data_IF_939915581124
#
_entry.id   IF_939915581124
#
_cell.length_a   1.000
_cell.length_b   1.000
_cell.length_c   1.000
_cell.angle_alpha   90.00
_cell.angle_beta   90.00
_cell.angle_gamma   90.00
#
_symmetry.space_group_name_H-M   'P 1'
#
loop_
_entity.id
_entity.type
_entity.pdbx_description
1 polymer ?
#
# COMPACT_ATOMS: atom_id res chain seq x y z
N UNK A 1 -9.77 17.03 -6.38
CA UNK A 1 -10.08 15.36 -7.26
C UNK A 1 -10.54 15.16 -5.68
N UNK A 2 -11.54 14.05 -6.17
CA UNK A 2 -12.51 13.14 -5.87
C UNK A 2 -11.58 12.38 -4.43
N UNK A 3 -11.85 11.86 -3.54
CA UNK A 3 -10.80 10.95 -3.08
C UNK A 3 -11.67 9.07 -3.37
N UNK A 4 -11.03 8.42 -3.65
CA UNK A 4 -11.78 7.12 -3.53
C UNK A 4 -11.29 6.18 -2.36
N UNK A 5 -10.71 6.82 -1.54
CA UNK A 5 -9.74 6.23 -0.60
C UNK A 5 -10.51 6.41 0.45
N UNK A 6 -10.96 5.27 1.60
CA UNK A 6 -11.31 6.06 2.78
C UNK A 6 -10.32 5.90 4.03
N UNK A 7 -9.50 5.35 3.84
CA UNK A 7 -8.04 5.61 4.73
C UNK A 7 -6.65 5.97 4.10
N UNK A 8 -5.79 6.79 4.96
CA UNK A 8 -4.63 7.37 4.86
C UNK A 8 -3.79 6.87 5.84
N UNK A 9 -2.54 6.15 5.50
CA UNK A 9 -1.31 5.73 6.51
C UNK A 9 -0.40 6.35 5.96
N UNK A 10 0.95 7.02 7.39
CA UNK A 10 1.88 7.48 6.68
C UNK A 10 2.60 6.18 7.77
N UNK A 11 4.04 5.54 6.59
CA UNK A 11 4.79 4.81 7.83
C UNK A 11 6.13 5.38 7.14
N UNK A 12 6.50 5.20 8.20
CA UNK A 12 7.92 6.34 8.62
C UNK A 12 9.13 5.14 9.34
N UNK A 13 10.59 5.40 8.59
CA UNK A 13 10.98 4.35 8.90
C UNK A 13 11.11 3.08 9.66
N UNK A 14 10.24 2.37 8.97
CA UNK A 14 9.30 0.92 9.30
C UNK A 14 9.51 -0.04 8.13
N UNK A 15 10.63 -1.20 8.51
CA UNK A 15 9.96 -2.42 7.55
C UNK A 15 8.46 -3.11 7.30
N UNK A 16 7.83 -3.46 6.26
CA UNK A 16 6.83 -4.09 6.65
C UNK A 16 7.21 -5.35 5.98
N UNK A 17 7.25 -6.35 6.87
CA UNK A 17 6.76 -7.94 6.60
C UNK A 17 5.84 -8.42 5.62
N UNK A 18 6.24 -9.29 4.91
CA UNK A 18 5.32 -10.03 3.53
C UNK A 18 4.40 -10.07 4.24
N UNK A 19 3.07 -9.44 3.85
CA UNK A 19 1.70 -9.97 4.27
C UNK A 19 0.77 -9.77 3.09
N UNK A 20 -0.46 -10.20 3.42
CA UNK A 20 -1.96 -9.58 2.57
C UNK A 20 -2.66 -8.60 3.53
N UNK A 21 -3.32 -7.73 3.02
CA UNK A 21 -4.56 -6.82 3.63
C UNK A 21 -5.96 -7.33 3.87
N UNK A 22 -6.28 -8.92 4.70
CA UNK A 22 -7.76 -9.09 4.66
C UNK A 22 -8.67 -8.23 4.84
N UNK A 23 -8.96 -7.05 5.45
CA UNK A 23 -9.96 -5.76 5.43
C UNK A 23 -9.75 -5.31 4.28
N UNK A 24 -9.03 -5.22 3.16
CA UNK A 24 -9.65 -4.82 1.60
C UNK A 24 -10.50 -6.10 0.86
N UNK A 25 -10.93 -5.32 -0.12
CA UNK A 25 -11.78 -6.42 -1.15
C UNK A 25 -10.62 -6.91 -2.73
N UNK A 26 -10.88 -8.11 -2.93
CA UNK A 26 -10.04 -8.53 -4.10
C UNK A 26 -9.80 -7.36 -4.91
N UNK A 27 -11.13 -6.76 -5.51
CA UNK A 27 -10.83 -5.86 -6.74
C UNK A 27 -10.22 -4.50 -6.33
N UNK A 28 -10.32 -4.19 -5.20
CA UNK A 28 -9.60 -2.76 -4.58
C UNK A 28 -8.51 -2.65 -4.94
N UNK A 29 -7.63 -1.52 -5.18
CA UNK A 29 -6.30 -1.30 -5.48
C UNK A 29 -5.48 -0.11 -3.82
N UNK A 30 -4.83 -0.45 -3.17
CA UNK A 30 -4.50 0.24 -2.29
C UNK A 30 -3.14 0.77 -3.40
N UNK A 31 -3.21 2.22 -2.49
CA UNK A 31 -1.84 3.07 -4.01
C UNK A 31 -0.56 3.30 -2.34
N UNK A 32 0.19 3.01 -3.08
CA UNK A 32 1.83 2.86 -2.00
C UNK A 32 2.33 4.18 -2.56
N UNK A 33 2.99 5.32 -1.83
CA UNK A 33 3.48 6.72 -2.43
C UNK A 33 4.78 6.74 -1.19
N UNK A 34 5.71 6.62 -2.20
CA UNK A 34 7.31 6.91 -1.33
C UNK A 34 7.69 8.15 -1.80
N UNK A 35 8.02 8.34 -0.12
CA UNK A 35 8.51 10.25 -0.21
C UNK A 35 9.33 10.12 0.84
N UNK A 36 10.10 11.39 0.80
CA UNK A 36 11.33 11.53 1.75
C UNK A 36 13.26 11.22 0.81
N UNK A 37 13.64 11.42 1.45
CA UNK A 37 15.58 11.46 0.91
C UNK A 37 15.96 9.99 1.58
N UNK A 38 16.24 8.83 0.98
CA UNK A 38 16.53 7.43 1.23
C UNK A 38 16.52 6.85 -0.55
N UNK A 39 17.99 5.80 0.28
CA UNK A 39 17.75 4.58 -1.03
C UNK A 39 17.81 3.53 -1.04
N UNK A 40 18.04 2.72 -1.79
CA UNK A 40 18.02 0.77 -1.67
C UNK A 40 16.41 0.08 -0.51
N UNK A 41 15.60 1.22 -0.95
CA UNK A 41 14.56 0.48 -0.52
C UNK A 41 14.06 -0.22 -1.72
N UNK A 42 13.53 -1.33 -1.18
CA UNK A 42 12.87 -2.20 -2.24
C UNK A 42 11.26 -2.79 -1.56
N UNK A 43 10.53 -2.68 -2.54
CA UNK A 43 9.11 -3.28 -2.81
C UNK A 43 9.07 -4.61 -3.40
N UNK A 44 8.53 -5.28 -2.45
CA UNK A 44 8.76 -7.04 -3.15
C UNK A 44 7.46 -7.37 -3.25
N UNK A 45 7.28 -8.03 -4.22
CA UNK A 45 5.72 -8.89 -4.19
C UNK A 45 5.85 -10.10 -5.04
N UNK A 46 6.58 -11.26 -4.57
CA UNK A 46 6.59 -12.35 -4.46
C UNK A 46 5.45 -13.05 -5.31
N UNK A 47 4.34 -13.37 -5.38
CA UNK A 47 3.23 -13.65 -5.86
C UNK A 47 3.48 -13.29 -7.39
N UNK A 48 3.91 -12.27 -7.61
CA UNK A 48 4.32 -11.69 -9.00
C UNK A 48 5.73 -12.09 -9.78
N UNK A 49 6.36 -12.49 -8.48
CA UNK A 49 7.86 -12.63 -9.11
C UNK A 49 8.66 -11.26 -9.05
N UNK A 50 7.97 -9.95 -8.65
CA UNK A 50 8.82 -8.82 -8.57
C UNK A 50 8.91 -7.97 -7.70
N UNK A 51 10.07 -7.74 -7.46
CA UNK A 51 10.81 -6.45 -6.97
C UNK A 51 10.94 -5.08 -7.87
N UNK A 52 10.59 -4.26 -6.63
CA UNK A 52 10.76 -2.91 -7.53
C UNK A 52 12.07 -2.37 -6.51
N UNK A 53 12.68 -1.45 -7.08
CA UNK A 53 13.64 -0.02 -6.34
C UNK A 53 12.35 0.86 -6.11
N UNK A 54 11.83 0.89 -5.01
CA UNK A 54 10.89 2.21 -4.83
C UNK A 54 11.71 3.12 -3.52
N UNK A 55 12.14 4.28 -4.67
CA UNK A 55 12.80 5.25 -4.03
C UNK A 55 11.82 6.14 -4.10
N UNK A 56 11.95 7.22 -3.26
CA UNK A 56 11.50 8.78 -3.25
C UNK A 56 10.90 9.19 -4.96
N UNK A 57 9.22 9.29 -5.01
CA UNK A 57 8.74 9.78 -5.79
C UNK A 57 7.95 8.61 -6.29
N UNK A 58 7.93 7.21 -5.90
CA UNK A 58 7.69 6.02 -6.66
C UNK A 58 5.99 6.13 -6.05
N UNK A 59 5.35 5.63 -7.23
CA UNK A 59 3.62 5.02 -6.81
C UNK A 59 3.78 3.55 -7.55
N UNK A 60 3.47 3.11 -6.25
CA UNK A 60 2.34 1.69 -6.87
C UNK A 60 1.29 1.68 -6.24
N UNK A 61 0.64 0.98 -7.21
CA UNK A 61 -0.97 0.80 -7.61
C UNK A 61 -1.54 -1.08 -7.25
N UNK A 62 -1.90 -1.59 -6.66
CA UNK A 62 -2.09 -3.05 -6.72
C UNK A 62 -2.83 -3.50 -5.66
N UNK A 63 -3.58 -4.59 -5.53
CA UNK A 63 -4.69 -5.20 -4.62
C UNK A 63 -3.47 -6.27 -3.53
N UNK A 64 -3.77 -5.29 -2.19
CA UNK A 64 -3.12 -5.95 -0.99
C UNK A 64 -3.75 -7.17 -1.01
N UNK A 65 -5.07 -7.39 -0.77
CA UNK A 65 -5.74 -8.32 -0.66
C UNK A 65 -5.48 -9.65 -1.53
N UNK A 66 -5.18 -9.62 -2.83
CA UNK A 66 -4.48 -10.35 -3.48
C UNK A 66 -3.01 -10.75 -3.74
N UNK A 67 -2.81 -9.33 -3.51
CA UNK A 67 -0.93 -9.93 -3.76
C UNK A 67 -0.01 -9.57 -2.42
N UNK A 68 0.51 -10.15 -2.22
CA UNK A 68 1.09 -10.51 -0.93
C UNK A 68 2.43 -9.74 -1.23
N UNK A 69 2.58 -8.86 -0.44
CA UNK A 69 3.91 -7.50 -0.59
C UNK A 69 4.57 -7.45 1.14
N UNK A 70 5.80 -6.67 0.86
CA UNK A 70 6.75 -5.94 1.85
C UNK A 70 7.37 -5.17 1.17
N UNK A 71 8.35 -4.88 2.56
CA UNK A 71 9.37 -3.19 2.44
C UNK A 71 10.31 -3.79 3.20
N UNK A 72 11.45 -3.53 2.59
CA UNK A 72 12.64 -4.46 3.39
C UNK A 72 12.71 -2.93 4.05
N UNK A 73 13.83 -3.46 5.66
CA UNK A 73 14.38 -2.02 6.32
C UNK A 73 15.26 -1.43 5.45
N UNK A 74 14.85 -0.08 5.83
CA UNK A 74 15.80 1.04 5.03
C UNK A 74 16.57 1.94 6.74
N UNK A 75 18.13 2.11 6.44
CA UNK A 75 18.57 3.21 7.68
C UNK A 75 18.14 4.31 7.83
N UNK A 76 17.49 4.87 6.56
CA UNK A 76 17.68 6.03 6.66
C UNK A 76 16.04 6.61 6.16
N UNK A 77 15.83 7.89 6.24
CA UNK A 77 13.86 8.62 6.76
C UNK A 77 13.09 8.19 5.60
N UNK A 78 13.09 7.05 5.12
CA UNK A 78 12.24 6.00 4.33
C UNK A 78 10.72 6.45 5.26
N UNK A 79 9.62 7.29 3.96
CA UNK A 79 9.04 7.49 4.32
C UNK A 79 7.56 7.15 3.38
N UNK A 80 6.81 6.45 3.57
CA UNK A 80 5.48 6.08 2.87
C UNK A 80 4.22 6.39 2.59
N UNK A 81 2.99 7.06 2.05
CA UNK A 81 1.68 7.30 2.43
C UNK A 81 1.09 5.74 1.61
N UNK A 82 0.29 5.10 2.38
CA UNK A 82 -0.20 4.08 2.01
C UNK A 82 -1.96 4.88 1.70
N UNK A 83 -2.23 4.82 0.87
CA UNK A 83 -3.79 4.67 0.26
C UNK A 83 -4.76 3.57 0.38
N UNK A 84 -5.69 3.25 0.96
CA UNK A 84 -6.36 1.62 0.94
C UNK A 84 -7.70 2.42 1.10
N UNK A 85 -8.37 1.27 0.91
CA UNK A 85 -9.79 1.14 1.74
C UNK A 85 -10.02 -0.50 2.42
N UNK A 86 -11.38 -0.29 3.26
CA UNK A 86 -11.43 -1.21 4.39
C UNK A 86 -12.96 -1.43 4.42
N UNK A 87 -13.29 -2.75 3.63
CA UNK A 87 -14.84 -3.50 3.76
C UNK A 87 -15.84 -2.70 5.07
N UNK A 88 -15.18 -2.88 6.03
CA UNK A 88 -15.65 -3.18 7.61
C UNK A 88 -16.24 -0.87 7.37
N UNK A 89 -15.69 -0.06 6.74
CA UNK A 89 -15.72 1.31 6.48
C UNK A 89 -17.28 1.42 5.52
N UNK A 90 -17.24 0.53 4.46
CA UNK A 90 -18.08 0.66 3.51
C UNK A 90 -19.60 0.23 4.12
N UNK A 91 -19.39 -1.31 5.18
CA UNK A 91 -20.61 -1.45 5.56
C UNK A 91 -20.63 -0.44 6.66
N UNK A 92 -20.10 -0.17 7.36
CA UNK A 92 -20.67 1.16 8.81
C UNK A 92 -21.32 2.03 8.12
N UNK A 93 -20.54 2.95 6.97
CA UNK A 93 -21.32 3.89 6.56
C UNK A 93 -22.48 3.74 5.76
N UNK A 94 -22.85 2.00 5.37
CA UNK A 94 -24.30 1.44 4.31
C UNK A 94 -23.73 2.68 3.05
N UNK A 95 -22.34 2.17 2.73
CA UNK A 95 -22.23 3.27 1.19
C UNK A 95 -21.79 1.99 0.65
N UNK A 96 -22.14 1.38 -0.79
CA UNK A 96 -21.90 0.01 -1.77
C UNK A 96 -20.60 0.32 -2.29
N UNK A 97 -20.00 -0.86 -2.01
CA UNK A 97 -18.65 -1.26 -2.48
C UNK A 97 -18.32 -0.95 -3.49
N UNK A 98 -17.31 -0.34 -4.24
CA UNK A 98 -16.62 0.03 -5.11
C UNK A 98 -16.29 -0.94 -6.23
N UNK A 99 -16.84 -0.82 -7.71
CA UNK A 99 -16.50 -2.44 -7.82
C UNK A 99 -15.63 -1.98 -9.28
N UNK A 100 -14.19 -1.17 -8.42
CA UNK A 100 -13.56 -0.60 -9.72
C UNK A 100 -12.19 -2.12 -9.03
#
# INVERSE_FOLDING_TARGET
WPMVYTNISMIANRSAPLHHNPQSCANWYNMLISVGNYSECILDIPSLGLQFDYQPGTVVAFSSWRLQHGVNDVSSNCCSLAFYMWDNIHNWLGVPRSNW
#
